data_IF_130564393029
#
_entry.id   IF_130564393029
#
_cell.length_a   1.000
_cell.length_b   1.000
_cell.length_c   1.000
_cell.angle_alpha   90.00
_cell.angle_beta   90.00
_cell.angle_gamma   90.00
#
_symmetry.space_group_name_H-M   'P 1'
#
loop_
_entity.id
_entity.type
_entity.pdbx_description
1 polymer ?
#
# COMPACT_ATOMS: atom_id res chain seq x y z
N UNK A 1 26.77 -27.26 -35.49
CA UNK A 1 25.58 -26.79 -35.29
C UNK A 1 24.99 -27.40 -33.45
N UNK A 2 25.11 -26.48 -32.79
CA UNK A 2 24.70 -27.48 -31.11
C UNK A 2 22.86 -27.04 -31.21
N UNK A 3 22.15 -27.82 -31.48
CA UNK A 3 21.04 -27.65 -31.52
C UNK A 3 20.79 -26.93 -29.70
N UNK A 4 20.43 -26.19 -30.10
CA UNK A 4 19.84 -24.83 -28.64
C UNK A 4 19.09 -25.85 -27.95
N UNK A 5 18.89 -25.97 -26.60
CA UNK A 5 18.14 -26.74 -26.17
C UNK A 5 16.35 -25.50 -26.05
N UNK A 6 15.84 -26.68 -26.55
CA UNK A 6 14.14 -26.07 -26.97
C UNK A 6 13.29 -25.70 -25.84
N UNK A 7 13.43 -24.04 -25.52
CA UNK A 7 13.01 -24.01 -24.10
C UNK A 7 11.50 -24.22 -23.92
N UNK A 8 10.97 -25.48 -23.06
CA UNK A 8 9.76 -25.87 -22.71
C UNK A 8 8.90 -24.24 -22.60
N UNK A 9 7.46 -24.19 -23.17
CA UNK A 9 6.97 -23.06 -23.05
C UNK A 9 6.52 -22.89 -21.09
N UNK A 10 6.20 -21.33 -20.46
CA UNK A 10 6.35 -21.68 -19.21
C UNK A 10 4.65 -21.96 -18.38
N UNK A 11 4.70 -23.09 -17.25
CA UNK A 11 4.02 -23.57 -16.88
C UNK A 11 2.70 -22.90 -16.46
N UNK A 12 1.80 -23.12 -16.81
CA UNK A 12 0.07 -21.79 -16.60
C UNK A 12 -0.21 -21.50 -14.83
N UNK A 13 0.54 -22.49 -14.22
CA UNK A 13 0.83 -21.80 -12.72
C UNK A 13 2.07 -20.47 -12.58
N UNK A 14 2.87 -20.11 -13.47
CA UNK A 14 3.69 -19.46 -13.38
C UNK A 14 3.44 -18.47 -14.45
N UNK A 15 2.82 -17.88 -15.29
CA UNK A 15 2.07 -17.18 -16.66
C UNK A 15 0.79 -16.62 -15.17
N UNK A 16 0.26 -17.14 -14.63
CA UNK A 16 -0.91 -16.75 -13.56
C UNK A 16 -0.39 -16.04 -12.57
N UNK A 17 0.96 -16.91 -11.96
CA UNK A 17 1.97 -16.16 -10.55
C UNK A 17 2.28 -15.01 -11.50
N UNK A 18 2.70 -14.89 -12.30
CA UNK A 18 3.49 -13.74 -13.38
C UNK A 18 2.67 -12.01 -13.40
N UNK A 19 1.45 -12.71 -14.11
CA UNK A 19 0.27 -11.93 -14.32
C UNK A 19 -0.09 -11.27 -13.20
N UNK A 20 -0.19 -11.94 -11.95
CA UNK A 20 -0.94 -11.58 -10.52
C UNK A 20 -0.08 -10.63 -10.04
N UNK A 21 1.49 -11.17 -9.60
CA UNK A 21 1.94 -9.88 -9.53
C UNK A 21 2.74 -8.90 -9.99
N UNK A 22 2.83 -9.03 -11.69
CA UNK A 22 2.26 -7.31 -11.87
C UNK A 22 1.00 -6.95 -12.14
N UNK A 23 0.07 -7.34 -11.48
CA UNK A 23 -1.06 -6.64 -11.41
C UNK A 23 -1.22 -6.01 -9.90
N UNK A 24 -0.51 -6.81 -8.87
CA UNK A 24 -0.14 -6.13 -7.86
C UNK A 24 0.13 -5.19 -7.55
N UNK A 25 1.66 -4.96 -8.41
CA UNK A 25 2.91 -4.13 -8.37
C UNK A 25 2.24 -2.89 -8.76
N UNK A 26 1.63 -3.08 -9.79
CA UNK A 26 1.25 -2.01 -10.65
C UNK A 26 -0.25 -1.01 -9.75
N UNK A 27 -0.86 -1.99 -8.99
CA UNK A 27 -1.95 -1.34 -8.10
C UNK A 27 -1.19 -0.83 -6.75
N UNK A 28 -0.01 -1.17 -6.53
CA UNK A 28 0.78 -0.72 -5.67
C UNK A 28 1.22 0.56 -5.59
N UNK A 29 1.52 0.84 -6.63
CA UNK A 29 2.31 1.94 -7.38
C UNK A 29 1.28 3.15 -7.79
N UNK A 30 0.07 2.29 -8.44
CA UNK A 30 -0.99 3.54 -8.70
C UNK A 30 -1.53 4.25 -7.52
N UNK A 31 -1.55 3.15 -6.25
CA UNK A 31 -2.02 4.00 -4.54
C UNK A 31 -1.44 4.59 -4.45
N UNK A 32 -0.07 4.82 -4.49
CA UNK A 32 1.42 5.17 -3.85
C UNK A 32 0.78 6.71 -5.01
N UNK A 33 0.66 6.59 -6.23
CA UNK A 33 0.77 7.86 -6.94
C UNK A 33 -0.25 8.85 -6.41
N UNK A 34 -1.10 8.31 -6.35
CA UNK A 34 -2.75 8.44 -5.92
C UNK A 34 -2.78 9.33 -4.85
N UNK A 35 -2.20 8.33 -3.38
CA UNK A 35 -2.06 9.38 -2.12
C UNK A 35 -1.18 10.33 -2.28
N UNK A 36 0.05 10.59 -3.09
CA UNK A 36 0.74 11.26 -3.37
C UNK A 36 0.12 12.91 -3.60
N UNK A 37 -0.89 12.47 -5.01
CA UNK A 37 -1.60 13.66 -5.42
C UNK A 37 -2.20 14.06 -4.33
N UNK A 38 -3.25 13.37 -4.27
CA UNK A 38 -4.31 13.38 -2.67
C UNK A 38 -3.45 14.41 -1.60
N UNK A 39 -2.65 14.06 -0.85
CA UNK A 39 -1.85 14.58 -0.37
C UNK A 39 -1.09 16.21 -0.39
N UNK A 40 -0.71 16.23 -2.13
CA UNK A 40 -0.32 17.75 -2.26
C UNK A 40 -1.39 18.37 -2.63
N UNK A 41 -2.78 18.12 -2.72
CA UNK A 41 -4.25 18.76 -2.89
C UNK A 41 -4.56 19.04 -1.32
N UNK A 42 -4.77 18.13 -0.62
CA UNK A 42 -4.85 18.57 1.10
C UNK A 42 -3.89 19.68 1.37
N UNK A 43 -2.78 19.59 0.94
CA UNK A 43 -1.72 20.57 1.57
C UNK A 43 -1.78 21.99 1.45
N UNK A 44 -2.21 22.05 -0.03
CA UNK A 44 -2.38 23.25 -0.88
C UNK A 44 -3.47 24.08 -0.38
N UNK A 45 -4.08 23.50 0.51
CA UNK A 45 -5.75 24.06 0.84
C UNK A 45 -5.62 24.06 2.39
N UNK A 46 -4.89 23.39 2.75
CA UNK A 46 -4.95 23.32 4.43
C UNK A 46 -3.74 23.94 5.14
N UNK A 47 -2.51 24.15 4.61
CA UNK A 47 -1.26 24.30 5.02
C UNK A 47 -1.54 25.87 5.74
N UNK A 48 -2.03 26.92 5.37
CA UNK A 48 -2.14 27.94 5.84
C UNK A 48 -3.49 28.56 7.19
N UNK A 49 -3.82 27.35 6.90
CA UNK A 49 -5.00 27.31 8.69
C UNK A 49 -4.59 27.12 9.83
N UNK A 50 -5.30 28.49 10.36
CA UNK A 50 -5.00 27.99 11.88
C UNK A 50 -6.09 27.09 12.74
N UNK A 51 -5.57 27.40 13.93
CA UNK A 51 -6.80 26.77 14.90
C UNK A 51 -8.32 27.85 14.98
N UNK A 52 -8.07 28.98 14.75
CA UNK A 52 -9.23 30.05 15.03
C UNK A 52 -9.54 29.81 13.33
N UNK A 53 -8.83 29.86 12.47
CA UNK A 53 -9.62 29.58 11.23
C UNK A 53 -10.23 28.44 10.72
N UNK A 54 -9.95 27.34 11.12
CA UNK A 54 -10.36 25.97 11.50
C UNK A 54 -11.64 26.41 12.02
N UNK A 55 -11.54 26.83 13.53
CA UNK A 55 -13.18 27.12 14.20
C UNK A 55 -14.44 27.87 13.60
N UNK A 56 -13.86 29.07 12.59
CA UNK A 56 -14.74 29.89 11.96
C UNK A 56 -15.27 29.03 10.83
N UNK A 57 -14.69 28.32 10.16
CA UNK A 57 -15.04 27.74 8.90
C UNK A 57 -16.19 26.03 9.30
N UNK A 58 -15.58 25.32 10.71
CA UNK A 58 -16.76 24.48 11.20
C UNK A 58 -17.86 25.36 11.81
N UNK A 59 -17.81 26.73 12.61
CA UNK A 59 -18.92 26.98 12.55
C UNK A 59 -19.93 27.25 10.96
N UNK A 60 -19.16 27.67 10.35
CA UNK A 60 -19.76 28.53 9.28
C UNK A 60 -20.55 26.89 8.01
N UNK A 61 -20.15 26.34 7.98
CA UNK A 61 -20.39 24.67 7.64
C UNK A 61 -21.62 24.12 8.57
N UNK A 62 -22.09 24.45 10.00
CA UNK A 62 -22.91 23.71 10.63
C UNK A 62 -24.38 24.56 10.32
N UNK A 63 -24.80 25.18 9.67
CA UNK A 63 -25.23 26.34 9.18
C UNK A 63 -26.40 27.22 9.97
N UNK A 64 -26.92 28.16 9.81
CA UNK A 64 -27.67 28.73 10.32
C UNK A 64 -28.20 28.62 11.68
N UNK A 65 -29.11 27.93 11.86
CA UNK A 65 -29.70 27.34 12.81
C UNK A 65 -28.71 26.91 14.01
N UNK A 66 -27.83 26.23 13.87
CA UNK A 66 -26.78 25.96 14.73
C UNK A 66 -25.91 26.60 15.21
N UNK A 67 -25.34 27.73 14.16
CA UNK A 67 -24.38 28.98 14.49
C UNK A 67 -25.47 29.89 15.15
N UNK A 68 -27.17 29.78 15.39
CA UNK A 68 -28.02 30.57 16.17
C UNK A 68 -27.66 30.21 17.51
N UNK A 69 -27.92 28.98 17.76
CA UNK A 69 -27.64 28.46 19.13
C UNK A 69 -26.68 28.45 19.36
N UNK A 70 -25.45 28.02 18.91
CA UNK A 70 -23.96 28.25 19.20
C UNK A 70 -23.87 30.16 20.28
N UNK A 71 -24.07 31.15 19.49
CA UNK A 71 -24.44 32.54 19.97
C UNK A 71 -24.90 32.74 20.96
N UNK A 72 -26.26 31.64 20.78
CA UNK A 72 -27.28 32.10 22.50
C UNK A 72 -26.53 31.85 23.28
N UNK A 73 -25.65 30.44 22.93
CA UNK A 73 -25.13 29.49 24.05
C UNK A 73 -23.69 30.35 24.62
N UNK A 74 -22.95 31.36 23.98
CA UNK A 74 -21.92 32.19 23.71
C UNK A 74 -20.96 30.97 23.92
N UNK A 75 -21.02 29.89 22.64
CA UNK A 75 -20.36 29.08 22.60
C UNK A 75 -19.44 29.63 21.01
N UNK A 76 -18.14 29.57 21.23
CA UNK A 76 -16.91 30.11 20.11
C UNK A 76 -16.52 28.64 19.95
N UNK A 77 -16.46 28.02 18.51
CA UNK A 77 -16.27 27.32 18.29
C UNK A 77 -14.09 26.96 18.25
N UNK A 78 -14.09 28.24 17.55
CA UNK A 78 -12.34 28.72 17.25
C UNK A 78 -11.99 28.23 19.10
N UNK A 79 -12.54 29.89 20.39
CA UNK A 79 -12.01 29.40 21.58
C UNK A 79 -12.13 28.01 22.35
N UNK A 80 -12.51 27.23 22.31
CA UNK A 80 -12.72 25.78 22.03
C UNK A 80 -11.34 25.01 21.53
N UNK A 81 -10.85 25.51 20.44
CA UNK A 81 -10.24 24.60 19.54
C UNK A 81 -8.73 24.91 20.33
N UNK A 82 -8.83 26.18 20.07
CA UNK A 82 -7.11 27.19 20.52
C UNK A 82 -6.80 26.74 21.86
N UNK A 83 -7.99 26.81 22.92
CA UNK A 83 -7.69 26.09 24.16
C UNK A 83 -7.64 24.61 24.65
N UNK A 84 -8.24 24.01 23.72
CA UNK A 84 -7.70 22.48 23.97
C UNK A 84 -6.31 22.53 22.80
N UNK A 85 -5.98 22.71 21.93
CA UNK A 85 -4.67 23.35 21.44
C UNK A 85 -3.36 23.41 22.50
N UNK A 86 -3.90 24.15 23.07
CA UNK A 86 -2.95 25.07 24.02
C UNK A 86 -2.73 24.12 25.72
N UNK A 87 -3.89 23.32 26.08
CA UNK A 87 -4.22 22.66 27.33
C UNK A 87 -3.46 21.16 26.73
N UNK A 88 -2.78 20.84 25.61
CA UNK A 88 -2.45 19.58 24.81
C UNK A 88 -0.75 20.14 24.85
N UNK A 89 -0.53 20.80 24.67
CA UNK A 89 0.84 21.51 23.67
C UNK A 89 0.57 21.34 22.85
N UNK A 90 -0.36 21.09 21.80
CA UNK A 90 -0.28 21.32 20.32
C UNK A 90 0.46 22.43 19.82
N UNK A 91 0.82 21.75 18.21
CA UNK A 91 1.81 22.98 17.61
C UNK A 91 0.60 23.73 16.94
N UNK A 92 0.63 25.06 16.07
CA UNK A 92 -0.17 25.78 15.20
C UNK A 92 -0.77 24.47 14.29
N UNK A 93 -2.18 24.63 13.82
CA UNK A 93 -2.82 23.45 13.61
C UNK A 93 -1.86 23.38 11.74
N UNK A 94 -1.56 24.46 11.23
CA UNK A 94 -1.06 24.54 9.55
C UNK A 94 0.47 23.76 10.12
N UNK A 95 1.50 23.73 11.07
CA UNK A 95 2.43 23.15 11.75
C UNK A 95 2.22 21.37 11.83
N UNK A 96 1.01 21.12 12.49
CA UNK A 96 0.82 19.89 12.92
C UNK A 96 0.22 18.93 11.38
N UNK A 97 -0.88 19.82 10.91
CA UNK A 97 -1.08 18.91 9.58
C UNK A 97 -0.16 18.71 8.77
N UNK A 98 1.08 19.57 8.59
CA UNK A 98 2.38 19.33 8.00
C UNK A 98 3.34 18.41 8.16
N UNK A 99 3.10 17.93 9.43
CA UNK A 99 3.93 17.08 10.43
C UNK A 99 2.75 15.45 10.13
N UNK A 100 1.82 15.81 10.04
CA UNK A 100 0.55 14.57 9.69
C UNK A 100 1.12 14.42 8.04
N UNK A 101 1.06 15.04 7.00
CA UNK A 101 0.94 15.39 5.79
C UNK A 101 2.30 14.24 5.09
N UNK A 102 3.35 14.92 5.90
CA UNK A 102 5.15 14.43 5.81
C UNK A 102 4.81 12.90 5.85
N UNK A 103 3.87 12.60 7.50
CA UNK A 103 4.08 11.26 7.36
C UNK A 103 3.31 10.41 6.11
N UNK A 104 2.16 10.72 6.01
CA UNK A 104 1.47 9.76 4.59
C UNK A 104 1.77 10.29 3.52
N UNK A 105 2.84 11.32 3.60
CA UNK A 105 3.62 11.40 2.21
C UNK A 105 4.74 10.40 2.12
N UNK A 106 5.67 9.97 3.25
CA UNK A 106 6.43 8.69 3.29
C UNK A 106 5.60 7.29 3.33
N UNK A 107 4.62 7.51 4.14
CA UNK A 107 3.89 6.27 3.91
C UNK A 107 3.12 5.77 2.21
N UNK A 108 2.87 6.65 1.25
CA UNK A 108 2.46 6.79 0.25
C UNK A 108 3.59 6.60 -0.81
N UNK A 109 4.88 6.97 -0.75
CA UNK A 109 6.23 6.76 -1.41
C UNK A 109 6.87 4.79 -1.05
N UNK A 110 6.46 5.01 0.43
CA UNK A 110 6.84 3.63 0.45
C UNK A 110 5.87 2.47 0.38
N UNK A 111 4.75 2.66 0.04
CA UNK A 111 3.84 1.89 -0.99
C UNK A 111 4.06 1.82 -2.51
N UNK A 112 4.28 2.83 -3.24
CA UNK A 112 4.84 2.69 -4.45
C UNK A 112 6.14 1.89 -4.38
N UNK A 113 6.99 2.50 -3.82
CA UNK A 113 7.95 1.74 -4.08
C UNK A 113 8.07 0.01 -3.74
N UNK A 114 6.95 -0.39 -2.22
CA UNK A 114 6.96 -1.84 -2.38
C UNK A 114 5.90 -2.88 -3.44
N UNK A 115 5.81 -1.83 -4.33
CA UNK A 115 5.41 -2.00 -5.84
C UNK A 115 6.24 -2.57 -6.89
N UNK A 116 7.57 -2.49 -6.61
CA UNK A 116 8.46 -2.40 -7.40
C UNK A 116 8.51 -4.38 -6.63
N UNK A 117 8.86 -4.81 -5.73
CA UNK A 117 9.14 -5.84 -5.64
C UNK A 117 8.19 -6.99 -5.87
N UNK A 118 6.53 -7.03 -6.52
CA UNK A 118 5.96 -7.88 -7.19
C UNK A 118 6.14 -7.74 -8.89
N UNK A 119 6.50 -6.71 -9.35
CA UNK A 119 7.19 -6.54 -10.58
C UNK A 119 8.22 -7.15 -10.98
N UNK A 120 9.21 -7.44 -9.90
CA UNK A 120 10.41 -7.90 -9.56
C UNK A 120 10.28 -9.09 -9.92
N UNK A 121 8.99 -9.91 -9.26
CA UNK A 121 8.68 -11.13 -9.05
C UNK A 121 8.24 -11.65 -10.14
N UNK A 122 7.05 -11.10 -10.88
CA UNK A 122 6.36 -11.29 -12.04
C UNK A 122 7.13 -11.52 -12.96
N UNK A 123 8.81 -10.54 -13.31
CA UNK A 123 9.36 -11.11 -14.60
C UNK A 123 10.47 -12.03 -14.25
N UNK A 124 10.94 -12.26 -12.72
CA UNK A 124 11.71 -13.44 -12.56
C UNK A 124 11.14 -14.34 -12.92
N UNK A 125 9.54 -14.52 -12.61
CA UNK A 125 8.88 -15.78 -13.21
C UNK A 125 8.87 -16.02 -14.55
N UNK A 126 8.13 -14.57 -15.22
CA UNK A 126 8.50 -14.74 -16.44
C UNK A 126 9.57 -15.30 -17.56
N UNK A 127 10.82 -14.87 -16.87
CA UNK A 127 12.22 -15.71 -17.18
C UNK A 127 12.46 -16.52 -16.90
N UNK A 128 11.59 -17.42 -15.83
CA UNK A 128 12.09 -19.02 -15.76
C UNK A 128 13.31 -18.66 -14.35
N UNK A 129 13.62 -17.23 -14.14
CA UNK A 129 14.90 -17.39 -12.70
C UNK A 129 13.60 -17.76 -11.56
N UNK A 130 14.35 -18.77 -11.45
CA UNK A 130 13.96 -19.46 -10.05
C UNK A 130 14.83 -19.07 -9.23
N UNK A 131 14.76 -18.21 -8.04
CA UNK A 131 15.46 -17.57 -6.98
C UNK A 131 15.09 -17.75 -5.90
N UNK A 132 15.65 -18.31 -5.10
CA UNK A 132 15.57 -18.02 -3.28
C UNK A 132 14.71 -17.03 -3.02
N UNK A 133 15.03 -15.55 -4.07
CA UNK A 133 14.08 -14.79 -3.62
C UNK A 133 12.86 -14.75 -4.23
N UNK A 134 12.40 -15.00 -5.25
CA UNK A 134 10.93 -15.44 -5.14
C UNK A 134 10.49 -16.23 -4.35
N UNK A 135 11.02 -16.88 -4.20
CA UNK A 135 10.44 -18.02 -2.82
C UNK A 135 10.64 -17.21 -1.79
N UNK A 136 11.22 -16.70 -1.01
CA UNK A 136 11.20 -15.97 -0.12
C UNK A 136 9.84 -14.86 0.24
N UNK A 137 9.58 -14.04 -1.33
CA UNK A 137 8.57 -13.01 -1.59
C UNK A 137 7.43 -13.74 -1.39
N UNK A 138 6.86 -15.09 -1.71
CA UNK A 138 5.70 -16.02 -1.90
C UNK A 138 5.47 -16.29 -0.41
N UNK A 139 6.57 -16.71 0.57
CA UNK A 139 6.06 -16.84 1.96
C UNK A 139 5.82 -15.80 2.61
N UNK A 140 6.83 -14.11 2.55
CA UNK A 140 6.53 -13.11 3.08
C UNK A 140 4.98 -12.94 2.48
N UNK A 141 5.10 -12.42 1.49
CA UNK A 141 3.19 -12.15 0.97
C UNK A 141 2.21 -12.76 1.35
N UNK A 142 2.50 -14.37 1.75
CA UNK A 142 1.52 -15.09 2.71
C UNK A 142 1.35 -15.34 4.04
N UNK A 143 2.45 -14.58 4.42
CA UNK A 143 2.22 -14.35 5.97
C UNK A 143 1.67 -13.32 6.12
N UNK A 144 1.96 -12.33 4.88
CA UNK A 144 1.29 -10.83 5.53
C UNK A 144 -0.52 -10.90 4.97
N UNK A 145 -0.62 -12.08 4.14
CA UNK A 145 -1.93 -12.30 4.17
C UNK A 145 -2.93 -12.69 5.36
N UNK A 146 -2.69 -13.93 5.79
CA UNK A 146 -2.59 -14.41 7.31
C UNK A 146 -2.74 -13.78 8.25
N UNK A 147 -1.85 -12.99 8.88
CA UNK A 147 -1.52 -11.84 9.83
C UNK A 147 -3.19 -10.81 9.46
N UNK A 148 -3.05 -10.19 7.99
CA UNK A 148 -4.13 -9.34 7.73
C UNK A 148 -5.76 -9.68 8.36
N UNK A 149 -5.83 -11.30 8.02
CA UNK A 149 -7.03 -12.13 8.25
C UNK A 149 -7.06 -12.28 9.70
N UNK A 150 -5.97 -12.71 10.49
CA UNK A 150 -6.29 -12.57 11.62
C UNK A 150 -6.31 -11.16 12.63
N UNK A 151 -5.59 -10.24 12.19
CA UNK A 151 -5.65 -9.06 13.20
C UNK A 151 -7.13 -8.41 12.26
N UNK A 152 -7.72 -8.43 11.33
CA UNK A 152 -8.90 -7.42 10.54
C UNK A 152 -10.05 -8.48 11.55
N UNK A 153 -10.26 -9.59 12.04
CA UNK A 153 -10.92 -10.42 12.49
C UNK A 153 -12.25 -10.42 11.22
N UNK A 154 -12.29 -9.99 10.04
CA UNK A 154 -13.23 -10.37 9.03
C UNK A 154 -12.37 -10.51 8.08
N UNK A 155 -13.07 -11.46 7.24
CA UNK A 155 -12.43 -12.07 5.73
C UNK A 155 -12.61 -11.10 5.04
N UNK A 156 -11.47 -10.03 4.99
CA UNK A 156 -11.70 -9.50 3.94
C UNK A 156 -10.85 -9.33 2.65
N UNK A 157 -11.51 -9.32 1.65
CA UNK A 157 -11.38 -10.16 -0.18
C UNK A 157 -9.87 -9.49 -0.43
N UNK A 158 -9.03 -8.35 0.30
CA UNK A 158 -8.04 -8.10 0.06
C UNK A 158 -6.68 -8.71 0.43
N UNK A 159 -7.51 -9.36 1.74
CA UNK A 159 -6.12 -10.23 2.33
C UNK A 159 -6.44 -11.31 2.02
N UNK A 160 -7.09 -12.03 1.67
CA UNK A 160 -7.72 -13.29 0.57
C UNK A 160 -6.93 -13.16 -0.44
N UNK A 161 -6.71 -12.00 -1.21
CA UNK A 161 -6.39 -12.27 -2.82
C UNK A 161 -4.56 -11.72 -2.26
N UNK A 162 -4.14 -11.09 -1.49
CA UNK A 162 -2.51 -11.07 -0.84
C UNK A 162 -2.49 -12.75 -0.69
N UNK A 163 -3.32 -13.25 0.18
CA UNK A 163 -2.62 -14.93 0.67
C UNK A 163 -2.91 -15.47 -0.70
N UNK A 164 -3.95 -15.59 -1.45
CA UNK A 164 -3.76 -16.32 -2.46
C UNK A 164 -2.56 -16.09 -3.53
N UNK A 165 -2.18 -15.08 -3.51
CA UNK A 165 -1.23 -14.46 -4.54
C UNK A 165 0.38 -15.06 -4.33
N UNK A 166 0.53 -14.97 -2.61
CA UNK A 166 1.92 -15.24 -2.26
C UNK A 166 1.70 -17.01 -2.41
N UNK A 167 0.65 -17.57 -2.15
CA UNK A 167 0.60 -18.99 -2.81
C UNK A 167 0.47 -19.35 -3.81
N UNK A 168 0.31 -18.83 -4.93
CA UNK A 168 0.76 -18.93 -6.27
C UNK A 168 1.72 -18.81 -6.90
N UNK A 169 2.55 -17.93 -6.28
CA UNK A 169 4.13 -17.43 -6.44
C UNK A 169 4.86 -18.49 -5.65
N UNK A 170 4.27 -18.86 -4.35
CA UNK A 170 5.32 -20.63 -3.98
C UNK A 170 4.73 -21.98 -5.01
N UNK A 171 4.20 -21.98 -5.46
CA UNK A 171 3.52 -23.01 -6.22
C UNK A 171 4.39 -22.49 -7.65
N UNK A 172 4.33 -21.40 -8.20
CA UNK A 172 5.28 -21.38 -9.28
C UNK A 172 6.34 -21.39 -9.23
N UNK A 173 7.04 -21.12 -7.98
CA UNK A 173 8.88 -20.63 -7.72
C UNK A 173 9.07 -22.38 -7.71
N UNK A 174 8.32 -23.49 -7.57
CA UNK A 174 8.60 -24.67 -7.07
C UNK A 174 8.40 -25.22 -8.28
N UNK A 175 7.51 -24.98 -9.29
CA UNK A 175 7.44 -25.49 -10.80
C UNK A 175 8.68 -25.27 -11.48
N UNK A 176 9.11 -24.17 -11.05
CA UNK A 176 10.50 -23.11 -12.22
C UNK A 176 12.15 -24.01 -11.65
N UNK A 177 11.75 -25.08 -11.99
CA UNK A 177 13.34 -25.73 -11.85
C UNK A 177 14.35 -26.13 -12.74
N UNK A 178 15.35 -25.64 -12.58
CA UNK A 178 16.23 -25.69 -13.39
C UNK A 178 16.34 -26.86 -14.12
N UNK A 179 16.67 -26.65 -15.47
CA UNK A 179 16.55 -28.14 -16.28
C UNK A 179 18.49 -28.52 -16.17
N UNK A 180 19.40 -28.13 -15.11
CA UNK A 180 20.81 -28.30 -14.90
C UNK A 180 20.78 -29.59 -14.30
N UNK A 181 19.83 -30.64 -13.46
CA UNK A 181 19.70 -31.08 -12.22
C UNK A 181 19.40 -32.59 -13.16
N UNK A 182 18.77 -32.68 -14.25
CA UNK A 182 18.38 -33.25 -14.91
C UNK A 182 19.05 -34.06 -15.85
N UNK A 183 20.11 -33.52 -16.09
CA UNK A 183 21.96 -34.77 -16.80
C UNK A 183 22.12 -35.05 -15.93
N UNK A 184 22.50 -34.79 -14.53
CA UNK A 184 23.52 -35.98 -13.71
C UNK A 184 22.55 -37.02 -13.64
N UNK A 185 21.46 -37.01 -13.17
CA UNK A 185 20.64 -38.33 -13.07
C UNK A 185 20.28 -39.59 -14.23
N UNK A 186 20.70 -39.21 -15.44
CA UNK A 186 20.56 -39.83 -16.62
C UNK A 186 21.69 -40.40 -17.15
N UNK A 187 23.18 -40.35 -16.22
CA UNK A 187 24.28 -40.96 -16.77
C UNK A 187 24.75 -41.40 -15.65
N UNK A 188 24.55 -42.01 -14.50
CA UNK A 188 24.38 -42.90 -13.30
C UNK A 188 23.50 -43.94 -13.91
#
# INVERSE_FOLDING_TARGET
MLDEPKESPPGIAQIAAAVSNALLGVVLIAAGLAGLVAIAVVALDIADQTWVSLGAQITAELGSDVATLLETFQIDIAVILTTLADQNNLPEFGAWVRQILALLMVAAVALGLAGAAPLWVARALWSRRSSRAVLLFGVALSAVGVIGLLVTGEPQLIWGLVLANGLLTLVASRTARPPVLRAESAQS
#
